data_IF_624853037218
#
_entry.id   IF_624853037218
#
_cell.length_a   1.000
_cell.length_b   1.000
_cell.length_c   1.000
_cell.angle_alpha   90.00
_cell.angle_beta   90.00
_cell.angle_gamma   90.00
#
_symmetry.space_group_name_H-M   'P 1'
#
loop_
_entity.id
_entity.type
_entity.pdbx_description
1 polymer ?
#
# COMPACT_ATOMS: atom_id res chain seq x y z
N UNK A 1 -2.11 -2.22 -14.42
CA UNK A 1 -3.72 -3.21 -15.34
C UNK A 1 -4.52 -3.56 -14.45
N UNK A 2 -5.71 -3.87 -14.88
CA UNK A 2 -6.84 -4.60 -14.45
C UNK A 2 -6.55 -5.84 -14.74
N UNK A 3 -6.61 -6.92 -14.07
CA UNK A 3 -6.45 -8.25 -14.62
C UNK A 3 -7.90 -9.13 -14.23
N UNK A 4 -8.06 -9.80 -15.31
CA UNK A 4 -9.55 -10.57 -15.12
C UNK A 4 -9.32 -11.45 -14.92
N UNK A 5 -10.51 -11.75 -13.45
CA UNK A 5 -9.90 -13.24 -12.59
C UNK A 5 -11.45 -13.72 -12.81
N UNK A 6 -11.06 -15.31 -13.56
CA UNK A 6 -12.37 -15.75 -14.19
C UNK A 6 -12.46 -17.47 -13.61
N UNK A 7 -10.92 -17.83 -13.48
CA UNK A 7 -11.00 -19.14 -12.97
C UNK A 7 -11.89 -19.38 -11.82
N UNK A 8 -11.81 -18.94 -10.86
CA UNK A 8 -12.64 -19.15 -9.31
C UNK A 8 -13.65 -18.81 -9.56
N UNK A 9 -14.72 -18.18 -10.07
CA UNK A 9 -15.59 -17.72 -10.53
C UNK A 9 -16.42 -19.34 -11.62
N UNK A 10 -15.44 -19.87 -12.57
CA UNK A 10 -15.82 -20.92 -13.54
C UNK A 10 -15.88 -22.14 -12.31
N UNK A 11 -14.47 -22.24 -11.69
CA UNK A 11 -14.70 -23.32 -10.78
C UNK A 11 -16.07 -23.56 -9.58
N UNK A 12 -16.42 -22.08 -9.49
CA UNK A 12 -17.41 -22.71 -8.65
C UNK A 12 -19.03 -22.85 -9.30
N UNK A 13 -18.66 -22.61 -10.35
CA UNK A 13 -19.91 -22.78 -11.44
C UNK A 13 -20.02 -23.99 -11.84
N UNK A 14 -18.86 -24.69 -11.87
CA UNK A 14 -19.24 -26.09 -12.34
C UNK A 14 -19.54 -27.16 -11.68
N UNK A 15 -18.55 -26.53 -10.26
CA UNK A 15 -18.79 -27.26 -8.97
C UNK A 15 -20.30 -27.44 -8.50
N UNK A 16 -21.05 -26.11 -8.79
CA UNK A 16 -22.65 -25.89 -8.00
C UNK A 16 -23.32 -26.70 -9.38
N UNK A 17 -23.13 -27.11 -10.70
CA UNK A 17 -23.65 -27.93 -11.51
C UNK A 17 -23.38 -29.45 -11.27
N UNK A 18 -22.13 -29.33 -11.00
CA UNK A 18 -21.88 -30.77 -10.98
C UNK A 18 -22.51 -31.89 -9.34
N UNK A 19 -22.68 -30.81 -8.06
CA UNK A 19 -23.66 -31.14 -7.54
C UNK A 19 -25.39 -31.00 -8.09
N UNK A 20 -25.44 -30.17 -8.60
CA UNK A 20 -27.35 -29.76 -9.30
C UNK A 20 -27.33 -31.38 -9.99
N UNK A 21 -26.78 -31.48 -11.07
CA UNK A 21 -26.65 -33.18 -11.89
C UNK A 21 -26.90 -34.15 -10.76
N UNK A 22 -25.95 -34.10 -10.04
CA UNK A 22 -26.06 -34.99 -8.98
C UNK A 22 -27.03 -35.36 -8.29
N UNK A 23 -27.47 -34.65 -7.55
CA UNK A 23 -29.04 -34.44 -6.82
C UNK A 23 -29.97 -35.60 -7.99
N UNK A 24 -30.01 -34.37 -9.31
CA UNK A 24 -31.15 -34.82 -10.14
C UNK A 24 -31.23 -36.06 -10.60
N UNK A 25 -30.09 -36.83 -10.68
CA UNK A 25 -29.91 -38.10 -11.63
C UNK A 25 -29.97 -39.23 -10.19
N UNK A 26 -29.13 -39.03 -8.70
CA UNK A 26 -29.36 -40.01 -8.18
C UNK A 26 -30.45 -39.85 -7.65
N UNK A 27 -31.43 -39.24 -7.08
CA UNK A 27 -32.61 -38.76 -6.19
C UNK A 27 -33.83 -38.80 -7.22
N UNK A 28 -33.76 -39.53 -7.95
CA UNK A 28 -35.41 -39.05 -9.01
C UNK A 28 -36.29 -40.10 -8.06
N UNK A 29 -37.50 -39.54 -8.05
CA UNK A 29 -39.11 -39.90 -7.25
C UNK A 29 -38.51 -41.55 -7.91
N UNK A 30 -38.77 -41.83 -9.29
CA UNK A 30 -38.71 -43.20 -9.92
C UNK A 30 -37.79 -44.09 -8.75
N UNK A 31 -36.58 -43.60 -8.67
CA UNK A 31 -35.50 -44.20 -8.33
C UNK A 31 -35.66 -44.37 -6.58
N UNK A 32 -36.55 -43.78 -5.82
CA UNK A 32 -36.65 -44.03 -4.74
C UNK A 32 -37.98 -44.82 -4.35
N UNK A 33 -39.05 -44.33 -5.08
CA UNK A 33 -40.40 -45.74 -5.45
C UNK A 33 -39.81 -47.03 -5.46
N UNK A 34 -38.60 -47.26 -6.04
CA UNK A 34 -37.89 -48.53 -6.55
C UNK A 34 -37.23 -49.17 -5.35
N UNK A 35 -36.63 -48.64 -4.95
CA UNK A 35 -35.98 -48.70 -3.59
C UNK A 35 -36.85 -49.13 -2.19
N UNK A 36 -37.97 -48.06 -2.43
CA UNK A 36 -39.03 -48.05 -1.07
C UNK A 36 -40.63 -48.73 -1.50
N UNK A 37 -40.64 -49.60 -2.37
CA UNK A 37 -41.89 -49.99 -2.58
C UNK A 37 -43.03 -50.01 -1.76
N UNK A 38 -42.41 -50.87 -0.15
CA UNK A 38 -43.44 -51.12 0.50
C UNK A 38 -43.96 -49.87 1.05
N UNK A 39 -43.17 -49.11 1.37
CA UNK A 39 -43.72 -47.38 1.90
C UNK A 39 -44.47 -46.75 0.75
N UNK A 40 -44.21 -46.93 -0.19
CA UNK A 40 -44.73 -45.74 -1.46
C UNK A 40 -45.62 -46.59 -1.67
N UNK A 41 -46.42 -47.47 -1.36
CA UNK A 41 -47.81 -48.46 -1.61
C UNK A 41 -48.35 -47.90 -0.12
N UNK A 42 -48.32 -47.84 1.21
CA UNK A 42 -48.39 -47.44 2.10
C UNK A 42 -49.70 -45.95 1.93
N UNK A 43 -50.93 -45.90 2.72
CA UNK A 43 -51.49 -44.50 3.07
C UNK A 43 -50.37 -43.56 3.47
N UNK A 44 -50.22 -42.62 2.67
CA UNK A 44 -49.86 -41.33 3.07
C UNK A 44 -48.02 -41.49 2.91
N UNK A 45 -47.81 -43.09 2.52
CA UNK A 45 -46.03 -42.99 2.60
C UNK A 45 -45.58 -42.05 1.34
N UNK A 46 -46.27 -42.16 -0.08
CA UNK A 46 -45.38 -41.42 -0.86
C UNK A 46 -45.32 -39.49 -0.95
N UNK A 47 -46.12 -38.82 0.22
CA UNK A 47 -45.90 -37.86 0.73
C UNK A 47 -44.77 -37.71 1.52
N UNK A 48 -44.21 -38.66 3.10
CA UNK A 48 -43.74 -39.06 3.67
C UNK A 48 -42.38 -39.13 2.92
N UNK A 49 -42.13 -40.19 1.65
CA UNK A 49 -41.00 -40.13 0.96
C UNK A 49 -40.87 -39.32 0.06
N UNK A 50 -41.63 -38.31 -0.32
CA UNK A 50 -41.70 -37.21 -0.80
C UNK A 50 -40.32 -35.91 0.06
N UNK A 51 -41.62 -35.93 0.87
CA UNK A 51 -40.68 -35.02 2.25
C UNK A 51 -39.44 -35.38 3.18
N UNK A 52 -39.14 -36.50 2.88
CA UNK A 52 -37.58 -37.20 3.15
C UNK A 52 -37.04 -36.97 1.79
N UNK A 53 -37.30 -36.94 0.94
CA UNK A 53 -35.92 -37.02 -0.48
C UNK A 53 -35.89 -35.29 -0.46
N UNK A 54 -36.81 -34.72 -0.26
CA UNK A 54 -36.82 -32.94 -0.19
C UNK A 54 -35.71 -32.57 1.14
N UNK A 55 -35.23 -33.06 2.04
CA UNK A 55 -35.06 -32.97 3.42
C UNK A 55 -33.46 -33.34 2.83
N UNK A 56 -33.20 -34.68 2.42
CA UNK A 56 -31.67 -34.98 2.15
C UNK A 56 -31.23 -34.31 0.37
N UNK A 57 -32.34 -33.78 -0.33
CA UNK A 57 -31.66 -32.84 -1.17
C UNK A 57 -31.01 -31.64 -0.71
N UNK A 58 -32.06 -30.90 0.23
CA UNK A 58 -31.33 -29.82 1.01
C UNK A 58 -30.27 -30.05 1.70
N UNK A 59 -30.31 -30.96 2.75
CA UNK A 59 -29.14 -31.12 3.26
C UNK A 59 -27.46 -31.47 2.43
N UNK A 60 -28.06 -32.29 1.17
CA UNK A 60 -26.74 -32.69 0.82
C UNK A 60 -26.63 -31.71 -0.05
N UNK A 61 -26.87 -30.83 -1.38
CA UNK A 61 -26.33 -29.46 -1.67
C UNK A 61 -25.97 -28.36 -0.77
N UNK A 62 -26.78 -28.07 0.35
CA UNK A 62 -25.93 -27.05 1.74
C UNK A 62 -24.91 -27.94 2.27
N UNK A 63 -24.94 -28.85 2.65
CA UNK A 63 -23.52 -29.48 3.32
C UNK A 63 -22.66 -29.49 2.18
N UNK A 64 -22.48 -29.53 0.90
CA UNK A 64 -21.52 -29.83 -0.24
C UNK A 64 -21.12 -28.58 -0.55
N UNK A 65 -21.55 -27.92 -0.43
CA UNK A 65 -21.18 -26.28 -1.06
C UNK A 65 -20.90 -25.90 0.61
N UNK A 66 -21.01 -26.20 1.37
CA UNK A 66 -20.33 -25.51 2.44
C UNK A 66 -18.66 -26.14 2.69
N UNK A 67 -19.00 -27.62 2.27
CA UNK A 67 -17.61 -28.44 2.41
C UNK A 67 -16.85 -27.81 1.78
N UNK A 68 -17.22 -27.51 0.28
CA UNK A 68 -16.34 -27.08 -0.61
C UNK A 68 -15.46 -25.44 -0.84
N UNK A 69 -16.48 -24.93 -0.11
CA UNK A 69 -15.56 -23.44 0.56
C UNK A 69 -14.78 -23.23 1.39
N UNK A 70 -15.28 -24.60 2.78
CA UNK A 70 -13.99 -24.74 3.42
C UNK A 70 -13.02 -25.35 2.86
N UNK A 71 -13.11 -26.17 1.72
CA UNK A 71 -11.81 -26.37 1.20
C UNK A 71 -11.00 -25.18 0.18
N UNK A 72 -11.95 -24.60 0.04
CA UNK A 72 -11.40 -23.43 -0.68
C UNK A 72 -10.39 -22.53 0.22
N UNK A 73 -11.12 -21.93 0.71
CA UNK A 73 -10.81 -21.76 1.84
C UNK A 73 -9.28 -21.96 2.62
N UNK A 74 -9.32 -23.30 2.88
CA UNK A 74 -7.67 -24.22 3.58
C UNK A 74 -6.58 -24.09 2.96
N UNK A 75 -7.22 -24.04 1.28
CA UNK A 75 -6.35 -24.73 0.24
C UNK A 75 -5.38 -22.69 -0.15
N UNK A 76 -6.36 -21.89 -0.12
CA UNK A 76 -6.54 -20.42 -0.72
C UNK A 76 -6.27 -20.97 -1.85
N UNK A 77 -7.47 -21.50 -2.73
CA UNK A 77 -7.50 -21.56 -4.18
C UNK A 77 -7.83 -20.31 -4.63
N UNK A 78 -9.20 -19.76 -4.47
CA UNK A 78 -9.07 -18.36 -4.84
C UNK A 78 -7.71 -17.24 -5.03
N UNK A 79 -7.34 -17.25 -4.21
CA UNK A 79 -5.69 -16.41 -4.40
C UNK A 79 -4.75 -17.26 -5.46
N UNK A 80 -4.95 -18.62 -5.50
CA UNK A 80 -3.83 -18.90 -6.48
C UNK A 80 -4.15 -19.02 -7.77
N UNK A 81 -5.58 -18.78 -8.01
CA UNK A 81 -6.47 -19.47 -9.02
C UNK A 81 -6.27 -17.88 -9.90
N UNK A 82 -6.55 -16.72 -8.63
CA UNK A 82 -6.45 -15.26 -9.33
C UNK A 82 -4.89 -14.81 -9.44
N UNK A 83 -3.68 -15.87 -9.25
CA UNK A 83 -2.18 -15.42 -9.13
C UNK A 83 -2.30 -15.80 -10.89
N UNK A 84 -2.52 -17.24 -11.20
CA UNK A 84 -2.51 -17.69 -12.40
C UNK A 84 -3.39 -17.02 -13.59
N UNK A 85 -4.36 -16.34 -13.38
CA UNK A 85 -5.07 -15.14 -14.48
C UNK A 85 -3.99 -14.43 -14.58
N UNK A 86 -2.99 -13.62 -13.30
CA UNK A 86 -2.46 -12.70 -13.53
C UNK A 86 -1.14 -13.34 -14.95
N UNK A 87 -0.42 -13.98 -14.08
CA UNK A 87 0.60 -15.00 -15.14
C UNK A 87 0.37 -14.98 -15.93
N UNK A 88 -0.90 -16.01 -16.35
CA UNK A 88 -1.05 -15.82 -18.20
C UNK A 88 -1.35 -14.53 -18.77
N UNK A 89 -2.21 -13.63 -18.24
CA UNK A 89 -2.15 -11.97 -18.72
C UNK A 89 -0.94 -11.75 -19.25
N UNK A 90 0.05 -12.07 -18.30
CA UNK A 90 1.34 -11.54 -18.40
C UNK A 90 2.17 -11.58 -19.41
N UNK A 91 1.86 -13.55 -19.68
CA UNK A 91 2.68 -14.43 -20.90
C UNK A 91 1.84 -13.79 -21.69
N UNK A 92 0.48 -13.71 -22.40
CA UNK A 92 0.05 -13.03 -23.14
C UNK A 92 0.53 -11.71 -23.91
N UNK A 93 -0.11 -11.13 -22.71
CA UNK A 93 0.78 -9.17 -23.19
C UNK A 93 2.56 -9.80 -24.10
N UNK A 94 3.37 -10.10 -22.73
CA UNK A 94 4.45 -10.58 -23.32
C UNK A 94 4.71 -11.29 -24.82
N UNK A 95 3.98 -11.88 -24.93
CA UNK A 95 3.76 -12.55 -26.58
C UNK A 95 3.37 -11.51 -27.57
N UNK A 96 2.41 -10.90 -27.21
CA UNK A 96 1.96 -10.00 -27.92
C UNK A 96 2.99 -9.16 -28.57
N UNK A 97 3.59 -8.60 -27.88
CA UNK A 97 4.38 -7.58 -27.80
C UNK A 97 5.74 -7.63 -28.18
N UNK A 98 5.89 -8.98 -28.88
CA UNK A 98 7.44 -9.81 -29.40
C UNK A 98 8.58 -10.07 -28.58
N UNK A 99 8.43 -9.75 -27.22
CA UNK A 99 9.13 -9.61 -26.12
C UNK A 99 9.77 -11.02 -26.00
N UNK A 100 8.91 -12.31 -25.87
CA UNK A 100 9.04 -13.67 -25.48
C UNK A 100 10.46 -14.29 -25.46
N UNK A 101 11.55 -14.16 -25.27
CA UNK A 101 11.96 -15.39 -25.20
C UNK A 101 11.52 -16.70 -24.53
N UNK A 102 11.69 -18.07 -24.87
CA UNK A 102 11.52 -19.25 -24.58
C UNK A 102 12.13 -19.43 -23.05
N UNK A 103 11.68 -19.57 -21.87
CA UNK A 103 12.29 -19.67 -20.87
C UNK A 103 12.13 -21.16 -20.30
N UNK A 104 13.31 -22.03 -20.29
CA UNK A 104 13.69 -23.08 -20.24
C UNK A 104 13.84 -23.58 -18.49
N UNK A 105 12.99 -23.84 -17.97
CA UNK A 105 12.79 -23.86 -16.37
C UNK A 105 13.41 -24.99 -15.93
N UNK A 106 13.87 -25.98 -16.73
CA UNK A 106 14.35 -27.28 -16.78
C UNK A 106 15.82 -27.11 -16.60
N UNK A 107 15.99 -26.06 -17.21
CA UNK A 107 17.40 -25.74 -17.80
C UNK A 107 18.14 -24.62 -16.45
N UNK A 108 17.47 -23.97 -15.87
CA UNK A 108 18.01 -22.95 -15.23
C UNK A 108 18.74 -23.46 -13.84
N UNK A 109 19.80 -23.21 -13.67
CA UNK A 109 20.86 -23.57 -12.51
C UNK A 109 19.90 -23.10 -10.95
N UNK A 110 19.74 -23.64 -10.18
CA UNK A 110 20.03 -23.25 -8.72
C UNK A 110 20.17 -21.47 -8.57
N UNK A 111 21.67 -21.11 -8.98
CA UNK A 111 22.30 -20.12 -8.74
C UNK A 111 21.65 -18.79 -9.85
N UNK A 112 20.61 -19.11 -10.94
CA UNK A 112 20.17 -18.14 -11.53
C UNK A 112 19.06 -17.90 -11.09
N UNK A 113 18.13 -19.01 -10.86
CA UNK A 113 17.29 -18.46 -9.56
C UNK A 113 16.98 -17.94 -8.40
N UNK A 114 18.41 -18.13 -7.72
CA UNK A 114 18.42 -17.22 -6.69
C UNK A 114 18.86 -15.77 -7.10
N UNK A 115 19.32 -15.57 -7.94
CA UNK A 115 20.32 -14.42 -8.42
C UNK A 115 18.82 -13.22 -9.23
N UNK A 116 18.12 -14.28 -9.79
CA UNK A 116 16.66 -13.52 -10.45
C UNK A 116 16.05 -13.14 -9.16
N UNK A 117 15.99 -14.03 -7.86
CA UNK A 117 15.28 -13.12 -6.84
C UNK A 117 15.93 -11.95 -6.20
N UNK A 118 17.25 -12.37 -5.82
CA UNK A 118 17.82 -11.19 -5.66
C UNK A 118 18.17 -9.88 -6.34
N UNK A 119 17.96 -10.42 -7.65
CA UNK A 119 17.99 -9.17 -8.77
C UNK A 119 17.15 -7.83 -8.15
N UNK A 120 15.89 -8.70 -7.91
CA UNK A 120 14.24 -7.90 -7.71
C UNK A 120 14.89 -7.52 -6.41
N UNK A 121 14.90 -7.84 -5.21
CA UNK A 121 15.11 -7.41 -3.65
C UNK A 121 16.41 -6.17 -3.70
N UNK A 122 17.25 -6.60 -4.40
CA UNK A 122 18.11 -5.24 -4.92
C UNK A 122 17.66 -4.16 -5.53
N UNK A 123 16.94 -3.97 -6.73
CA UNK A 123 16.64 -3.13 -7.63
C UNK A 123 15.30 -2.03 -6.69
N UNK A 124 14.60 -2.67 -5.84
CA UNK A 124 13.93 -1.83 -4.63
C UNK A 124 14.86 -1.40 -3.84
N UNK A 125 16.08 -2.22 -3.13
CA UNK A 125 16.82 -1.36 -2.57
C UNK A 125 17.47 -0.19 -3.12
N UNK A 126 17.76 -0.02 -4.07
CA UNK A 126 18.23 0.80 -4.82
C UNK A 126 17.95 1.93 -5.24
N UNK A 127 16.29 2.11 -5.26
CA UNK A 127 14.86 2.69 -5.44
C UNK A 127 14.66 3.45 -4.48
N UNK A 128 14.79 2.88 -2.76
CA UNK A 128 14.57 2.95 -2.10
C UNK A 128 16.20 4.05 -1.36
N UNK A 129 17.16 3.55 -1.03
CA UNK A 129 18.13 4.77 -1.22
C UNK A 129 18.68 5.16 -2.17
N UNK A 130 18.18 5.73 -3.28
CA UNK A 130 18.26 6.59 -4.74
C UNK A 130 16.67 8.05 -3.66
N UNK A 131 16.03 7.44 -3.45
CA UNK A 131 14.64 8.01 -2.34
C UNK A 131 15.32 9.18 -1.41
N UNK A 132 16.13 8.43 -0.16
CA UNK A 132 16.83 8.74 0.74
C UNK A 132 17.88 9.75 -0.16
N UNK A 133 18.54 9.17 -0.45
CA UNK A 133 19.80 10.31 -1.11
C UNK A 133 19.17 11.45 -1.70
N UNK A 134 18.14 11.54 -2.55
CA UNK A 134 17.32 12.82 -2.98
C UNK A 134 16.84 13.78 -1.94
N UNK A 135 16.06 12.96 -0.63
CA UNK A 135 15.77 13.68 0.35
C UNK A 135 16.90 14.73 1.41
N UNK A 136 18.14 13.90 1.19
CA UNK A 136 19.06 14.59 2.04
C UNK A 136 19.70 15.43 1.18
N UNK A 137 19.86 15.22 -0.53
CA UNK A 137 20.28 16.51 -0.56
C UNK A 137 19.38 17.64 -0.83
N UNK A 138 18.10 17.49 -0.59
CA UNK A 138 17.31 18.44 -0.31
C UNK A 138 16.88 19.13 0.88
N UNK A 139 17.65 18.25 2.09
CA UNK A 139 17.66 18.69 3.12
C UNK A 139 18.79 19.41 3.41
N UNK A 140 20.15 19.00 2.91
CA UNK A 140 21.31 19.46 3.17
C UNK A 140 20.95 21.07 2.29
N UNK A 141 20.26 21.18 1.19
CA UNK A 141 20.33 22.88 0.54
C UNK A 141 19.49 23.85 1.32
N UNK A 142 18.38 23.34 2.28
CA UNK A 142 17.68 23.95 3.11
C UNK A 142 18.50 24.70 4.17
N UNK A 143 19.74 23.36 4.77
CA UNK A 143 19.91 23.95 5.94
C UNK A 143 20.69 24.72 5.24
N UNK A 144 21.79 24.55 4.53
CA UNK A 144 22.20 25.72 4.02
C UNK A 144 22.03 27.01 3.51
N UNK A 145 20.22 27.19 3.10
CA UNK A 145 19.78 28.51 2.87
C UNK A 145 19.02 28.91 4.19
N UNK A 146 18.71 28.20 5.39
CA UNK A 146 19.03 28.42 6.63
C UNK A 146 19.96 29.35 7.42
N UNK A 147 21.63 28.62 6.88
CA UNK A 147 22.64 29.14 7.96
C UNK A 147 22.91 30.36 7.03
N UNK A 148 22.96 30.55 5.63
CA UNK A 148 23.14 31.20 5.11
C UNK A 148 22.24 32.92 5.81
N UNK A 149 20.88 32.31 5.62
CA UNK A 149 20.20 33.72 6.43
C UNK A 149 20.18 33.91 7.52
N UNK A 150 20.57 33.02 8.35
CA UNK A 150 21.17 33.68 9.85
C UNK A 150 22.32 33.87 9.98
N UNK A 151 23.25 33.93 9.39
CA UNK A 151 24.31 34.83 9.08
C UNK A 151 24.59 36.42 8.50
N UNK A 152 23.30 36.14 7.79
CA UNK A 152 23.21 37.57 7.06
C UNK A 152 22.22 38.61 8.16
N UNK A 153 21.12 37.91 8.67
CA UNK A 153 20.53 38.08 10.27
C UNK A 153 21.50 39.01 10.57
N UNK A 154 22.99 37.92 11.47
CA UNK A 154 23.66 38.23 12.24
C UNK A 154 24.91 39.38 12.46
N UNK A 155 24.78 40.05 10.45
CA UNK A 155 25.58 41.00 9.92
C UNK A 155 25.04 41.85 9.85
N UNK A 156 23.73 42.13 9.62
CA UNK A 156 22.58 43.42 9.93
C UNK A 156 22.52 43.89 11.38
N UNK A 157 22.10 42.82 12.26
CA UNK A 157 22.55 43.27 13.43
C UNK A 157 23.53 43.73 13.81
N UNK A 158 24.31 42.80 13.75
CA UNK A 158 25.50 43.55 14.26
C UNK A 158 26.42 44.75 13.57
N UNK A 159 25.73 45.09 12.61
CA UNK A 159 26.59 46.25 11.44
C UNK A 159 24.96 47.95 12.34
N UNK A 160 24.16 47.03 12.61
CA UNK A 160 23.14 48.14 13.02
C UNK A 160 23.64 48.47 14.81
N UNK A 161 23.91 47.62 15.12
CA UNK A 161 24.73 47.54 17.09
C UNK A 161 25.93 48.47 16.66
N UNK A 162 26.61 48.38 15.95
CA UNK A 162 28.10 49.29 15.78
C UNK A 162 27.14 50.32 15.03
N UNK A 163 26.16 50.81 14.15
CA UNK A 163 25.76 52.34 13.82
C UNK A 163 25.31 53.22 15.43
N UNK A 164 24.54 52.45 16.46
CA UNK A 164 24.06 52.70 17.30
C UNK A 164 24.85 52.90 18.56
N UNK A 165 26.25 52.32 18.73
CA UNK A 165 27.17 52.30 19.28
C UNK A 165 28.37 54.11 19.00
N UNK A 166 28.04 54.10 17.01
CA UNK A 166 28.83 55.00 17.01
C UNK A 166 27.85 56.46 17.14
N UNK A 167 26.56 56.00 17.30
CA UNK A 167 25.96 57.57 17.49
C UNK A 167 25.80 57.95 18.95
N UNK A 168 25.61 56.96 19.70
CA UNK A 168 25.85 57.21 20.85
C UNK A 168 27.31 58.07 21.03
N UNK A 169 28.15 57.43 21.24
CA UNK A 169 29.50 57.85 21.35
C UNK A 169 29.14 59.61 21.11
N UNK A 170 28.94 59.98 19.45
CA UNK A 170 28.76 61.15 19.37
C UNK A 170 27.98 62.19 20.20
N UNK A 171 26.76 61.43 20.55
CA UNK A 171 25.98 62.08 21.51
C UNK A 171 26.94 62.23 22.87
N UNK A 172 27.59 61.54 23.36
CA UNK A 172 28.04 61.93 24.43
C UNK A 172 29.27 62.59 24.26
N UNK A 173 29.77 63.38 23.14
CA UNK A 173 31.23 64.17 22.77
C UNK A 173 30.43 65.62 22.47
N UNK A 174 29.27 65.67 22.36
CA UNK A 174 28.20 66.50 21.95
C UNK A 174 27.86 67.08 23.59
N UNK A 175 27.38 66.30 24.49
CA UNK A 175 26.97 66.92 25.65
C UNK A 175 27.74 67.24 26.72
N UNK A 176 29.63 66.87 26.23
CA UNK A 176 30.12 67.16 26.86
C UNK A 176 30.99 68.32 26.38
N UNK A 177 30.70 68.33 25.12
CA UNK A 177 31.14 70.17 24.61
C UNK A 177 29.80 70.88 25.37
N UNK A 178 28.88 70.66 25.31
CA UNK A 178 28.03 71.37 25.69
C UNK A 178 27.97 71.93 27.36
N UNK A 179 28.67 70.49 27.82
CA UNK A 179 28.60 71.33 29.36
C UNK A 179 30.06 71.91 29.90
N UNK A 180 31.01 71.64 28.75
CA UNK A 180 32.27 72.73 28.88
C UNK A 180 32.04 74.26 27.93
N UNK A 181 30.95 74.31 27.14
CA UNK A 181 30.87 75.84 27.14
C UNK A 181 29.80 76.44 27.85
N UNK A 182 28.83 75.67 28.33
CA UNK A 182 28.36 76.46 29.68
C UNK A 182 28.88 76.54 31.18
N UNK A 183 29.98 75.80 31.17
CA UNK A 183 30.66 76.03 32.52
C UNK A 183 31.71 77.11 32.01
N UNK A 184 32.43 77.40 30.42
CA UNK A 184 33.28 78.74 29.89
C UNK A 184 31.88 79.54 30.48
N UNK A 185 30.99 79.70 29.72
CA UNK A 185 30.04 80.78 30.10
C UNK A 185 29.87 81.39 31.49
N UNK A 186 29.58 80.59 32.26
CA UNK A 186 29.65 80.65 33.84
C UNK A 186 31.05 81.15 34.13
N UNK A 187 32.04 80.80 33.93
CA UNK A 187 33.50 81.17 34.43
C UNK A 187 33.30 83.19 33.97
N UNK A 188 32.95 83.36 32.49
CA UNK A 188 33.07 84.80 31.67
C UNK A 188 32.34 85.63 32.80
N UNK A 189 31.21 84.98 32.89
CA UNK A 189 29.74 85.80 34.15
C UNK A 189 30.68 86.06 35.18
N UNK A 190 31.35 85.20 36.03
CA UNK A 190 31.87 85.32 37.21
C UNK A 190 32.90 86.14 36.90
N UNK A 191 34.01 86.34 35.66
CA UNK A 191 34.91 87.20 35.84
C UNK A 191 34.46 88.89 35.62
N UNK A 192 33.64 88.96 34.70
CA UNK A 192 33.21 90.25 34.70
C UNK A 192 32.59 91.23 35.17
N UNK A 193 32.17 90.71 36.40
CA UNK A 193 31.63 91.25 37.68
C UNK A 193 32.91 91.71 38.47
#
# INVERSE_FOLDING_TARGET
MAYDKVRFDKLQKVLQKAVDYTVEKSFRPEQLEKCFPNISQMKGGEKALQTARKQILDYFQRTSVDQFRHIFEQNDIERKLDELDEIIQDAQARRDSGVEEPLFVDKLSPQQLIDARVSQTKAETVDKLQLIYEQLLLDNKQLHEEIVGLVKEGTEVKDDLLSQIDALASGVDEIRKAKFDEHYDALIENVLK
#
